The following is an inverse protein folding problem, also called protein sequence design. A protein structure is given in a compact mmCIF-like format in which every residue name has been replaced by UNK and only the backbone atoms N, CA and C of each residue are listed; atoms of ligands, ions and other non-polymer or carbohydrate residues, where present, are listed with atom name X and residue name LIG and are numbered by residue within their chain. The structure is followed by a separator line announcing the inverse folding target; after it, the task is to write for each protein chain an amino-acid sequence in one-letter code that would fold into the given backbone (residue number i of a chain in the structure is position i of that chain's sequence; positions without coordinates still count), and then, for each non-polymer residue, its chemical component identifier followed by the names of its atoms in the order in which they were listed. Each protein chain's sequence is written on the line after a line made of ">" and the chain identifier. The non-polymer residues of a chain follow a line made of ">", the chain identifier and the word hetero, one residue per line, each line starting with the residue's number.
data_IF_031639784033
#
_entry.id   IF_031639784033
#
_cell.length_a   1.000
_cell.length_b   1.000
_cell.length_c   1.000
_cell.angle_alpha   90.00
_cell.angle_beta   90.00
_cell.angle_gamma   90.00
#
_symmetry.space_group_name_H-M   'P 1'
#
loop_
_entity.id
_entity.type
_entity.pdbx_description
1 polymer ?
#
# COMPACT_ATOMS: atom_id res chain seq x y z
N UNK A 1 -27.35 7.58 0.54
CA UNK A 1 -25.62 6.86 0.19
C UNK A 1 -24.53 7.37 1.13
N UNK A 2 -23.59 6.19 1.32
CA UNK A 2 -22.77 6.06 2.19
C UNK A 2 -21.25 6.37 1.77
N UNK A 3 -20.78 7.48 1.92
CA UNK A 3 -19.57 8.06 1.24
C UNK A 3 -18.57 7.78 2.10
N UNK A 4 -17.70 6.92 1.50
CA UNK A 4 -16.36 6.17 2.12
C UNK A 4 -15.33 7.73 2.20
N UNK A 5 -14.54 7.75 3.46
CA UNK A 5 -13.81 8.92 3.31
C UNK A 5 -12.40 8.71 2.10
N UNK A 6 -12.03 7.86 1.46
CA UNK A 6 -11.35 7.45 0.66
C UNK A 6 -12.16 7.07 -0.58
N UNK A 7 -13.09 7.66 -0.76
CA UNK A 7 -13.49 7.73 -2.06
C UNK A 7 -13.69 8.69 -2.75
N UNK A 8 -13.24 8.10 -4.30
CA UNK A 8 -13.09 9.47 -5.13
C UNK A 8 -11.62 9.04 -6.42
N UNK A 9 -12.14 9.30 -7.69
CA UNK A 9 -10.78 9.53 -8.60
C UNK A 9 -9.98 10.52 -7.95
N UNK A 10 -9.64 11.37 -7.26
CA UNK A 10 -8.97 12.50 -6.91
C UNK A 10 -8.09 12.07 -6.07
N UNK A 11 -8.49 10.86 -5.30
CA UNK A 11 -7.76 9.70 -4.31
C UNK A 11 -6.60 9.10 -5.22
N UNK A 12 -5.41 8.86 -4.46
CA UNK A 12 -4.85 8.07 -4.99
C UNK A 12 -3.83 6.96 -3.89
N UNK A 13 -4.04 6.25 -4.06
CA UNK A 13 -3.39 4.56 -3.69
C UNK A 13 -2.29 4.17 -4.30
N UNK A 14 -1.07 3.61 -3.28
CA UNK A 14 -0.56 3.16 -3.73
C UNK A 14 -0.17 1.90 -2.73
N UNK A 15 0.01 0.42 -3.99
CA UNK A 15 0.52 -0.72 -3.23
C UNK A 15 1.46 -1.59 -3.59
N UNK A 16 2.05 -1.63 -2.53
CA UNK A 16 3.93 -2.01 -2.61
C UNK A 16 3.79 -3.29 -2.18
N UNK A 17 4.20 -4.04 -3.34
CA UNK A 17 4.20 -6.14 -3.47
C UNK A 17 2.93 -5.84 -3.94
N UNK A 18 2.53 -6.11 -5.12
CA UNK A 18 1.18 -6.04 -5.23
C UNK A 18 0.51 -7.84 -5.55
N UNK A 19 1.47 -7.98 -5.86
CA UNK A 19 1.59 -9.73 -6.07
C UNK A 19 0.68 -9.79 -7.10
N UNK A 20 -0.36 -10.31 -6.88
CA UNK A 20 -1.68 -11.13 -7.79
C UNK A 20 -2.48 -9.91 -8.27
N UNK A 21 -2.22 -8.70 -7.57
CA UNK A 21 -3.05 -7.61 -7.85
C UNK A 21 -4.32 -7.39 -6.66
N UNK A 22 -4.82 -8.38 -5.81
CA UNK A 22 -6.10 -8.32 -5.52
C UNK A 22 -6.54 -7.41 -4.41
N UNK A 23 -5.08 -6.44 -3.75
CA UNK A 23 -5.66 -5.57 -2.99
C UNK A 23 -6.07 -3.81 -3.66
N UNK A 24 -4.93 -4.36 -4.70
CA UNK A 24 -4.97 -3.32 -5.91
C UNK A 24 -6.39 -3.13 -6.81
N UNK A 25 -6.67 -4.30 -7.06
CA UNK A 25 -7.71 -4.22 -7.67
C UNK A 25 -9.37 -4.09 -7.30
N UNK A 26 -9.27 -4.75 -5.85
CA UNK A 26 -10.34 -4.17 -4.59
C UNK A 26 -10.51 -2.81 -4.89
N UNK A 27 -9.19 -2.24 -4.39
CA UNK A 27 -9.51 -0.39 -4.09
C UNK A 27 -9.35 0.36 -4.98
N UNK A 28 -9.38 0.06 -6.19
CA UNK A 28 -9.83 0.55 -7.70
C UNK A 28 -10.82 0.69 -7.85
N UNK A 29 -11.77 -0.64 -7.05
CA UNK A 29 -13.09 -1.22 -7.89
C UNK A 29 -14.17 -0.42 -6.51
N UNK A 30 -13.70 -0.87 -5.12
CA UNK A 30 -14.52 -0.38 -4.19
C UNK A 30 -14.44 1.18 -4.11
N UNK A 31 -13.11 1.92 -3.91
CA UNK A 31 -13.00 2.97 -3.33
C UNK A 31 -12.77 4.22 -4.50
N UNK A 32 -13.13 3.56 -5.94
CA UNK A 32 -12.89 4.29 -7.13
C UNK A 32 -11.95 5.28 -7.12
N UNK A 33 -10.67 4.62 -6.82
CA UNK A 33 -9.37 5.73 -6.31
C UNK A 33 -8.20 5.07 -7.77
N UNK A 34 -7.33 6.19 -7.93
CA UNK A 34 -6.52 5.11 -8.66
C UNK A 34 -5.63 4.83 -7.85
N UNK A 35 -4.78 3.80 -8.50
CA UNK A 35 -3.97 3.02 -7.95
C UNK A 35 -2.56 2.68 -8.85
N UNK A 36 -1.55 2.83 -7.89
CA UNK A 36 -0.13 2.90 -8.49
C UNK A 36 0.28 1.77 -7.41
N UNK A 37 0.33 -0.02 -8.72
CA UNK A 37 0.65 -0.88 -7.95
C UNK A 37 1.97 -1.51 -7.98
N UNK A 38 2.75 -2.14 -7.92
CA UNK A 38 4.45 -2.05 -7.57
C UNK A 38 4.67 -4.06 -7.14
N UNK A 39 5.35 -4.13 -7.92
CA UNK A 39 6.40 -5.51 -7.52
C UNK A 39 7.68 -5.45 -7.94
N UNK A 40 8.30 -5.94 -6.88
CA UNK A 40 9.76 -6.20 -7.63
C UNK A 40 9.97 -7.27 -8.38
N UNK A 41 8.94 -8.83 -8.64
CA UNK A 41 8.92 -9.55 -9.62
C UNK A 41 8.11 -9.00 -10.45
N UNK A 42 8.42 -9.51 -12.05
CA UNK A 42 8.04 -8.94 -13.16
C UNK A 42 6.82 -10.15 -13.51
N UNK A 43 7.12 -11.35 -12.92
CA UNK A 43 5.70 -11.92 -13.17
C UNK A 43 4.72 -11.86 -12.35
N UNK A 44 4.97 -11.13 -11.00
CA UNK A 44 3.93 -10.84 -9.95
C UNK A 44 3.18 -9.70 -11.07
N UNK A 45 4.02 -8.58 -11.51
CA UNK A 45 2.89 -7.39 -12.16
C UNK A 45 2.37 -8.18 -13.45
N UNK A 46 2.65 -9.47 -14.36
CA UNK A 46 1.92 -9.30 -15.32
C UNK A 46 0.70 -10.12 -14.88
N UNK A 47 1.19 -10.72 -13.98
CA UNK A 47 -0.22 -11.77 -13.21
C UNK A 47 -1.55 -10.82 -12.70
N UNK A 48 -0.83 -9.40 -12.07
CA UNK A 48 -1.80 -8.51 -11.41
C UNK A 48 -2.31 -7.58 -12.76
N UNK A 49 -1.52 -7.61 -13.93
CA UNK A 49 -2.33 -6.99 -14.90
C UNK A 49 -3.39 -7.52 -15.61
N UNK A 50 -2.90 -9.00 -15.86
CA UNK A 50 -3.94 -9.29 -16.29
C UNK A 50 -5.19 -10.26 -15.49
N UNK A 51 -5.57 -9.99 -14.16
CA UNK A 51 -6.15 -9.84 -13.01
C UNK A 51 -7.20 -8.89 -13.41
N UNK A 52 -6.26 -7.43 -13.37
CA UNK A 52 -7.09 -6.31 -13.53
C UNK A 52 -7.87 -6.23 -14.80
N UNK A 53 -7.48 -6.32 -15.98
CA UNK A 53 -8.04 -6.56 -16.97
C UNK A 53 -9.37 -7.81 -16.90
N UNK A 54 -9.40 -8.73 -15.94
CA UNK A 54 -10.12 -9.94 -16.00
C UNK A 54 -11.18 -9.03 -15.28
N UNK A 55 -11.09 -7.94 -14.45
CA UNK A 55 -11.87 -7.34 -13.14
C UNK A 55 -12.56 -5.97 -13.50
N UNK A 56 -12.29 -5.88 -14.72
CA UNK A 56 -12.29 -4.32 -15.17
C UNK A 56 -12.05 -3.58 -14.75
N UNK A 57 -10.89 -3.59 -13.96
CA UNK A 57 -10.46 -2.50 -13.22
C UNK A 57 -8.81 -1.84 -13.84
N UNK A 58 -8.47 -2.21 -15.23
CA UNK A 58 -7.13 -2.39 -15.63
C UNK A 58 -6.85 -0.63 -15.40
N UNK A 59 -8.03 0.14 -16.16
CA UNK A 59 -8.22 1.36 -16.46
C UNK A 59 -7.76 2.39 -15.42
N UNK A 60 -8.10 1.92 -14.27
CA UNK A 60 -7.49 2.47 -12.94
C UNK A 60 -5.84 2.19 -11.99
N UNK A 61 -5.62 1.24 -12.70
CA UNK A 61 -4.62 0.90 -11.90
C UNK A 61 -3.10 1.45 -13.12
N UNK A 62 -2.04 1.71 -12.48
CA UNK A 62 -0.76 1.77 -13.22
C UNK A 62 -0.28 0.66 -12.54
N UNK A 63 0.66 -0.01 -13.11
CA UNK A 63 1.66 -1.18 -12.54
C UNK A 63 2.90 -1.12 -12.98
N UNK A 64 3.71 -1.21 -11.82
CA UNK A 64 5.11 -0.64 -11.51
C UNK A 64 6.25 -2.05 -11.47
N UNK A 65 7.12 -2.16 -12.21
CA UNK A 65 8.06 -3.03 -11.74
C UNK A 65 9.06 -2.06 -11.31
N UNK A 66 9.30 -2.80 -9.88
CA UNK A 66 10.33 -1.42 -8.99
C UNK A 66 10.53 -2.54 -7.82
N UNK A 67 12.21 -2.42 -7.27
CA UNK A 67 12.44 -2.74 -5.84
C UNK A 67 12.71 -1.51 -5.21
N UNK A 68 11.43 -1.69 -4.08
CA UNK A 68 11.22 -0.20 -3.15
C UNK A 68 10.47 0.58 -3.58
N UNK A 69 10.31 1.81 -2.96
CA UNK A 69 9.41 2.98 -3.69
C UNK A 69 10.08 3.92 -4.17
N UNK A 70 10.96 4.12 -4.46
CA UNK A 70 12.27 5.21 -5.31
C UNK A 70 12.00 5.45 -6.93
N UNK A 71 11.03 4.19 -6.95
CA UNK A 71 10.86 4.19 -8.86
C UNK A 71 9.92 5.57 -9.25
N UNK A 72 10.72 6.89 -10.07
CA UNK A 72 10.26 7.21 -10.60
C UNK A 72 8.54 7.36 -10.93
N UNK A 73 8.42 6.41 -11.66
CA UNK A 73 6.80 6.55 -11.48
C UNK A 73 5.81 5.64 -10.42
N UNK A 74 6.41 5.70 -9.46
CA UNK A 74 5.74 5.81 -8.16
C UNK A 74 5.89 7.17 -7.41
N UNK A 75 6.99 8.13 -7.45
CA UNK A 75 7.49 9.36 -7.03
C UNK A 75 6.91 9.99 -7.28
N UNK A 76 6.21 10.27 -8.71
CA UNK A 76 5.83 10.98 -9.82
C UNK A 76 4.23 10.93 -9.37
N UNK A 77 3.60 10.06 -9.01
CA UNK A 77 2.24 10.29 -8.64
C UNK A 77 1.61 10.65 -6.96
N UNK A 78 3.06 10.64 -6.55
CA UNK A 78 2.86 11.20 -4.87
C UNK A 78 2.35 12.41 -4.84
N UNK A 79 1.20 12.90 -3.42
CA UNK A 79 1.60 12.05 -2.57
C UNK A 79 0.21 11.19 -2.51
N UNK A 80 -0.09 10.01 -1.59
CA UNK A 80 -0.43 9.22 -1.60
C UNK A 80 -1.61 9.51 -0.20
N UNK A 81 -2.96 9.17 -1.00
CA UNK A 81 -4.14 9.35 0.51
C UNK A 81 -3.72 8.11 1.05
N UNK A 82 -3.35 6.81 0.91
CA UNK A 82 -3.35 5.62 1.35
C UNK A 82 -2.72 4.31 0.84
N UNK A 83 -1.55 3.62 1.40
CA UNK A 83 -0.41 3.37 1.29
C UNK A 83 -0.92 1.66 2.13
N UNK A 84 -0.54 0.69 0.79
CA UNK A 84 -0.83 -0.76 1.17
C UNK A 84 0.76 -1.16 1.14
N UNK A 85 1.43 -1.76 1.94
CA UNK A 85 2.52 -3.08 1.85
C UNK A 85 2.52 -3.97 2.75
N UNK A 86 2.19 -5.09 1.80
CA UNK A 86 2.40 -6.33 2.47
C UNK A 86 3.69 -7.31 1.74
N UNK A 87 4.68 -7.17 2.22
CA UNK A 87 6.57 -7.68 1.64
C UNK A 87 7.02 -8.16 3.02
N UNK A 88 8.08 -8.68 2.88
CA UNK A 88 8.99 -9.18 3.62
C UNK A 88 9.14 -8.41 4.84
N UNK A 89 9.66 -8.47 6.08
CA UNK A 89 9.94 -8.16 7.26
C UNK A 89 11.38 -6.74 6.75
N UNK A 90 12.25 -7.27 6.42
CA UNK A 90 13.78 -6.76 5.63
C UNK A 90 13.10 -5.38 5.27
N UNK A 91 12.45 -5.54 4.46
CA UNK A 91 12.50 -4.85 3.04
C UNK A 91 11.13 -3.37 3.73
N UNK A 92 10.68 -4.03 4.51
CA UNK A 92 9.58 -3.35 5.08
C UNK A 92 9.93 -2.14 6.09
N UNK A 93 10.94 -2.77 6.60
CA UNK A 93 11.71 -2.05 7.77
C UNK A 93 12.54 -0.85 6.95
N UNK A 94 13.25 -1.10 5.95
CA UNK A 94 13.46 -0.38 4.92
C UNK A 94 12.74 0.91 4.03
N UNK A 95 11.53 0.70 4.40
CA UNK A 95 10.76 1.65 3.49
C UNK A 95 9.72 2.16 4.50
N UNK A 96 10.28 2.74 5.58
CA UNK A 96 9.71 3.20 7.08
C UNK A 96 10.00 4.93 6.43
N UNK A 97 11.04 5.30 5.92
CA UNK A 97 11.30 7.03 5.37
C UNK A 97 10.61 7.23 4.04
N UNK A 98 10.88 6.27 3.09
CA UNK A 98 10.52 6.31 1.71
C UNK A 98 9.13 6.39 1.82
N UNK A 99 8.17 5.51 2.56
CA UNK A 99 6.42 5.57 2.35
C UNK A 99 6.14 6.18 2.99
N UNK A 100 6.87 7.34 4.38
CA UNK A 100 6.05 8.82 4.48
C UNK A 100 6.63 9.22 4.25
N UNK A 101 7.21 10.02 3.22
CA UNK A 101 7.75 10.76 2.28
C UNK A 101 6.75 10.99 0.99
N UNK A 102 6.52 9.19 0.72
CA UNK A 102 5.20 9.55 -0.16
C UNK A 102 3.77 9.63 0.20
N UNK A 103 3.56 9.77 1.70
CA UNK A 103 2.39 9.66 2.33
C UNK A 103 1.98 11.43 2.10
N UNK A 104 0.46 11.56 2.00
CA UNK A 104 0.06 12.95 1.94
C UNK A 104 -0.10 13.02 3.34
N UNK A 105 -0.19 13.99 4.14
CA UNK A 105 -1.07 14.77 5.64
C UNK A 105 -1.86 13.99 5.47
N UNK A 106 -2.23 12.87 7.13
CA UNK A 106 -3.21 12.54 7.01
C UNK A 106 -3.52 11.39 6.34
N UNK A 107 -3.04 10.64 5.56
CA UNK A 107 -2.67 9.68 4.92
C UNK A 107 -2.75 8.39 5.45
N UNK A 108 -3.22 7.17 5.25
CA UNK A 108 -2.49 5.76 6.41
C UNK A 108 -2.04 5.21 5.29
N UNK A 109 -0.94 4.56 6.38
CA UNK A 109 -0.39 3.20 5.84
C UNK A 109 -0.91 1.85 6.32
N UNK A 110 -0.78 1.09 5.49
CA UNK A 110 -1.61 -0.35 5.96
C UNK A 110 -0.04 -1.40 6.10
N UNK A 111 0.02 -2.00 6.66
CA UNK A 111 1.23 -2.94 6.69
C UNK A 111 0.80 -4.19 7.53
N UNK A 112 0.98 -5.35 6.75
CA UNK A 112 0.26 -6.29 6.62
C UNK A 112 0.84 -7.63 6.45
N UNK A 113 0.35 -9.02 6.63
CA UNK A 113 1.41 -9.51 6.43
C UNK A 113 2.59 -10.31 7.54
N UNK A 114 2.39 -9.52 8.76
CA UNK A 114 3.73 -9.32 10.32
C UNK A 114 3.29 -10.35 10.84
N UNK A 115 4.24 -11.54 11.35
CA UNK A 115 3.73 -12.01 12.88
C UNK A 115 3.80 -10.76 13.96
N UNK A 116 3.22 -11.69 14.95
CA UNK A 116 3.39 -11.00 16.15
C UNK A 116 4.50 -10.32 16.55
N UNK A 117 5.80 -11.13 16.75
CA UNK A 117 6.56 -10.75 17.24
C UNK A 117 7.59 -10.07 16.20
N UNK A 118 7.31 -9.59 14.98
CA UNK A 118 7.63 -8.55 14.22
C UNK A 118 6.78 -7.59 14.33
N UNK A 119 5.95 -6.98 14.25
CA UNK A 119 4.77 -6.09 14.70
C UNK A 119 5.35 -5.13 15.55
N UNK A 120 5.99 -5.08 16.96
CA UNK A 120 6.19 -4.06 17.53
C UNK A 120 7.55 -3.47 17.12
N UNK A 121 8.64 -3.65 16.71
CA UNK A 121 9.85 -3.60 15.86
C UNK A 121 9.51 -2.88 14.32
N UNK A 122 8.62 -3.15 13.71
CA UNK A 122 8.35 -2.40 12.82
C UNK A 122 7.62 -1.19 13.45
N UNK A 123 6.26 -1.32 14.09
CA UNK A 123 5.73 -0.28 14.79
C UNK A 123 6.78 0.84 15.35
N UNK A 124 7.63 0.04 16.10
CA UNK A 124 9.15 1.47 16.66
C UNK A 124 9.61 2.15 15.82
N UNK A 125 9.90 1.51 13.96
CA UNK A 125 10.51 2.07 13.42
C UNK A 125 9.68 3.58 12.38
N UNK A 126 8.42 2.79 12.39
CA UNK A 126 7.36 3.31 11.45
C UNK A 126 6.92 4.88 12.49
N UNK A 127 6.88 4.54 13.60
CA UNK A 127 6.48 5.71 14.75
C UNK A 127 7.99 6.76 14.64
N UNK A 128 8.84 6.21 14.71
CA UNK A 128 10.20 6.83 14.55
C UNK A 128 10.04 7.91 13.48
N UNK A 129 9.22 7.84 12.73
CA UNK A 129 8.86 8.60 10.88
C UNK A 129 7.77 9.91 11.31
N UNK A 130 7.39 9.87 12.31
CA UNK A 130 6.14 10.64 12.99
C UNK A 130 4.65 9.75 12.78
N UNK A 131 4.51 8.34 12.39
CA UNK A 131 3.44 7.68 12.21
C UNK A 131 2.89 7.28 13.54
N UNK A 132 1.65 7.50 13.60
CA UNK A 132 0.50 7.27 14.50
C UNK A 132 -0.03 5.91 14.44
N UNK A 133 -0.16 5.18 15.75
CA UNK A 133 -0.53 3.72 15.63
C UNK A 133 -2.18 4.08 15.60
N UNK A 134 -3.20 3.75 14.92
CA UNK A 134 -4.30 3.91 14.55
C UNK A 134 -5.00 2.97 14.92
N UNK A 135 -4.81 1.50 14.63
CA UNK A 135 -5.33 0.33 14.80
C UNK A 135 -3.91 -1.21 14.62
N UNK A 136 -4.47 -1.61 15.17
CA UNK A 136 -3.77 -2.98 15.10
C UNK A 136 -4.47 -4.03 15.33
N UNK A 137 -4.67 -5.07 14.58
CA UNK A 137 -5.89 -5.90 13.75
C UNK A 137 -5.00 -7.18 13.42
N UNK A 138 -4.80 -8.22 14.66
CA UNK A 138 -4.47 -9.90 14.60
C UNK A 138 -5.45 -10.97 14.41
N UNK A 139 -4.96 -11.52 13.39
CA UNK A 139 -6.26 -12.20 12.46
C UNK A 139 -5.04 -13.53 12.17
N UNK A 140 -5.84 -14.52 12.08
CA UNK A 140 -5.08 -16.23 12.48
C UNK A 140 -3.68 -16.04 12.02
N UNK A 141 -2.83 -15.74 13.57
CA UNK A 141 -1.63 -15.57 13.74
C UNK A 141 -0.62 -14.55 12.67
N UNK A 142 -1.32 -13.88 12.25
CA UNK A 142 -0.96 -12.85 11.46
C UNK A 142 -0.98 -11.35 12.27
N UNK A 143 -0.48 -10.16 12.05
CA UNK A 143 -1.01 -8.56 12.22
C UNK A 143 -0.96 -7.52 11.12
N UNK A 144 -1.91 -7.37 11.17
CA UNK A 144 -2.10 -5.49 10.01
C UNK A 144 -1.69 -4.28 11.00
N UNK A 145 -1.25 -3.85 10.78
CA UNK A 145 -0.73 -1.98 11.41
C UNK A 145 -1.53 -0.97 10.68
N UNK A 146 -2.39 -0.36 11.08
CA UNK A 146 -3.10 1.04 10.33
C UNK A 146 -2.08 1.86 11.10
N UNK A 147 -1.89 3.33 10.13
CA UNK A 147 -1.19 3.52 10.77
C UNK A 147 -1.29 5.15 10.14
N UNK A 148 -1.59 6.37 10.50
CA UNK A 148 -1.76 7.69 10.55
C UNK A 148 -0.74 8.93 10.24
N UNK A 149 -0.46 9.58 9.10
CA UNK A 149 0.74 10.36 8.97
C UNK A 149 -0.36 11.71 9.59
N UNK A 150 0.57 11.96 10.44
CA UNK A 150 0.04 13.78 10.58
C UNK A 150 0.19 14.56 10.24
#
# INVERSE_FOLDING_TARGET
>A
MSTLPFQGRDKKILDVGTGSGVLAIAAAKILRARVTASDIDPVAVEAARANARLNRAAAAITFVRAAGANARSITAQAPYDLIFANILLGPLLRLAVPLRRLAAPGARIVLSGLLPGHANAVLAIYRAQGLALERRIPLDGWVTLVLKRG
#
